data_IF_435515264431
#
_entry.id   IF_435515264431
#
_cell.length_a   1.000
_cell.length_b   1.000
_cell.length_c   1.000
_cell.angle_alpha   90.00
_cell.angle_beta   90.00
_cell.angle_gamma   90.00
#
_symmetry.space_group_name_H-M   'P 1'
#
loop_
_entity.id
_entity.type
_entity.pdbx_description
1 polymer ?
#
# COMPACT_ATOMS: atom_id res chain seq x y z
N UNK A 1 -43.49 7.11 21.26
CA UNK A 1 -42.43 5.51 21.54
C UNK A 1 -41.23 5.86 21.26
N UNK A 2 -41.01 6.41 19.95
CA UNK A 2 -40.05 6.09 18.93
C UNK A 2 -39.04 7.26 19.94
N UNK A 3 -39.65 8.36 19.53
CA UNK A 3 -39.18 9.90 20.12
C UNK A 3 -38.26 9.77 21.53
N UNK A 4 -38.81 8.87 22.39
CA UNK A 4 -38.30 8.86 23.95
C UNK A 4 -37.54 7.41 23.94
N UNK A 5 -37.03 6.51 22.73
CA UNK A 5 -36.10 5.98 22.84
C UNK A 5 -34.87 6.70 22.40
N UNK A 6 -35.04 7.58 21.36
CA UNK A 6 -33.48 8.34 20.85
C UNK A 6 -33.46 9.41 21.81
N UNK A 7 -34.09 10.02 22.79
CA UNK A 7 -33.89 11.01 23.46
C UNK A 7 -33.20 9.85 24.80
N UNK A 8 -33.48 8.30 25.12
CA UNK A 8 -32.77 8.38 26.05
C UNK A 8 -31.32 7.93 25.71
N UNK A 9 -31.36 7.24 24.17
CA UNK A 9 -29.93 7.35 23.68
C UNK A 9 -29.21 8.16 23.86
N UNK A 10 -29.46 9.30 23.23
CA UNK A 10 -29.19 11.08 23.49
C UNK A 10 -28.38 11.44 24.56
N UNK A 11 -29.24 10.86 25.87
CA UNK A 11 -28.91 10.70 27.30
C UNK A 11 -28.10 10.45 28.09
N UNK A 12 -28.13 8.95 27.49
CA UNK A 12 -27.35 7.91 28.28
C UNK A 12 -25.37 8.29 27.35
N UNK A 13 -25.74 8.99 26.06
CA UNK A 13 -24.49 9.39 25.45
C UNK A 13 -24.10 10.42 26.07
N UNK A 14 -24.29 11.20 26.32
CA UNK A 14 -23.43 12.03 27.01
C UNK A 14 -23.10 12.05 28.26
N UNK A 15 -24.32 11.54 29.47
CA UNK A 15 -23.78 10.82 30.08
C UNK A 15 -22.08 10.09 29.99
N UNK A 16 -22.14 9.29 29.19
CA UNK A 16 -20.82 9.13 28.84
C UNK A 16 -20.02 9.71 27.87
N UNK A 17 -20.11 10.66 28.13
CA UNK A 17 -19.22 11.81 27.29
C UNK A 17 -19.33 12.03 25.72
N UNK A 18 -20.18 11.24 25.09
CA UNK A 18 -20.35 10.78 23.94
C UNK A 18 -21.58 12.35 23.09
N UNK A 19 -20.65 12.59 21.68
CA UNK A 19 -21.40 13.97 21.64
C UNK A 19 -22.79 13.45 20.75
N UNK A 20 -23.94 13.41 21.24
CA UNK A 20 -25.29 13.51 20.55
C UNK A 20 -25.62 14.22 19.14
N UNK A 21 -26.03 14.05 17.87
CA UNK A 21 -25.96 15.37 16.90
C UNK A 21 -27.00 14.51 15.95
N UNK A 22 -27.57 15.40 14.96
CA UNK A 22 -28.57 15.41 13.66
C UNK A 22 -28.15 14.38 12.73
N UNK A 23 -28.14 13.63 11.96
CA UNK A 23 -27.36 12.73 10.90
C UNK A 23 -26.79 13.75 9.84
N UNK A 24 -27.74 14.65 9.20
CA UNK A 24 -27.08 16.07 8.27
C UNK A 24 -26.02 16.28 8.95
N UNK A 25 -25.54 16.81 10.30
CA UNK A 25 -24.68 17.73 11.13
C UNK A 25 -23.47 16.28 10.62
N UNK A 26 -23.56 15.29 10.96
CA UNK A 26 -22.75 14.25 11.13
C UNK A 26 -22.20 13.91 9.56
N UNK A 27 -22.83 14.04 9.16
CA UNK A 27 -22.54 13.42 7.26
C UNK A 27 -21.43 14.88 7.15
N UNK A 28 -21.43 16.05 7.17
CA UNK A 28 -20.77 17.03 6.67
C UNK A 28 -19.22 16.80 6.77
N UNK A 29 -19.12 15.89 7.90
CA UNK A 29 -17.12 15.83 7.44
C UNK A 29 -16.75 14.42 7.55
N UNK A 30 -17.58 13.62 6.74
CA UNK A 30 -17.79 12.17 6.46
C UNK A 30 -17.38 11.73 5.14
N UNK A 31 -16.93 10.89 4.49
CA UNK A 31 -16.59 10.07 2.79
C UNK A 31 -18.38 10.42 2.55
N UNK A 32 -18.92 9.88 1.32
CA UNK A 32 -19.56 10.10 1.02
C UNK A 32 -20.61 8.69 1.08
N UNK A 33 -19.96 7.38 1.25
CA UNK A 33 -20.68 6.43 1.44
C UNK A 33 -20.85 6.38 3.23
N UNK A 34 -20.25 6.79 4.31
CA UNK A 34 -20.79 7.09 5.42
C UNK A 34 -21.86 8.46 5.65
N UNK A 35 -22.07 9.22 4.85
CA UNK A 35 -22.92 10.18 4.78
C UNK A 35 -24.09 9.46 3.91
N UNK A 36 -24.59 8.85 3.21
CA UNK A 36 -25.03 8.27 2.91
C UNK A 36 -26.22 6.94 3.84
N UNK A 37 -25.03 6.84 4.68
CA UNK A 37 -25.84 5.63 6.09
C UNK A 37 -25.96 6.59 6.95
N UNK A 38 -25.60 7.67 7.23
CA UNK A 38 -25.89 8.48 8.27
C UNK A 38 -27.26 9.30 7.76
N UNK A 39 -27.64 9.57 6.67
CA UNK A 39 -29.09 9.64 6.02
C UNK A 39 -29.84 9.06 5.98
N UNK A 40 -29.51 8.01 6.32
CA UNK A 40 -30.51 6.70 6.86
C UNK A 40 -31.24 6.60 8.25
N UNK A 41 -30.33 7.47 8.93
CA UNK A 41 -30.30 7.26 10.41
C UNK A 41 -31.21 8.50 11.24
N UNK A 42 -31.62 8.13 12.33
CA UNK A 42 -32.56 8.83 13.08
C UNK A 42 -32.20 9.94 13.59
N UNK A 43 -30.81 9.51 14.54
CA UNK A 43 -29.66 9.98 15.94
C UNK A 43 -28.16 9.50 15.23
N UNK A 44 -27.48 10.34 15.53
CA UNK A 44 -25.96 10.23 15.00
C UNK A 44 -25.24 10.21 16.39
N UNK A 45 -24.35 9.71 16.66
CA UNK A 45 -23.52 9.54 17.88
C UNK A 45 -21.88 9.90 17.65
N UNK A 46 -21.10 10.85 17.94
CA UNK A 46 -19.94 10.98 17.77
C UNK A 46 -19.29 10.23 19.08
N UNK A 47 -18.03 9.34 18.49
CA UNK A 47 -17.41 8.36 20.02
C UNK A 47 -15.90 8.66 19.64
N UNK A 48 -15.36 8.30 20.35
CA UNK A 48 -13.53 8.00 19.75
C UNK A 48 -13.16 7.12 18.96
N UNK A 49 -14.05 6.08 18.33
CA UNK A 49 -14.22 4.86 17.55
C UNK A 49 -14.46 5.36 16.08
N UNK A 50 -15.30 6.62 15.97
CA UNK A 50 -15.45 7.45 14.93
C UNK A 50 -17.33 7.79 15.02
N UNK A 51 -17.99 8.05 13.87
CA UNK A 51 -19.03 8.85 13.90
C UNK A 51 -20.23 7.46 13.79
N UNK A 52 -21.38 7.38 14.54
CA UNK A 52 -22.54 6.14 14.60
C UNK A 52 -23.64 6.78 13.68
N UNK A 53 -24.59 6.26 12.82
CA UNK A 53 -25.82 6.37 12.97
C UNK A 53 -26.55 5.37 13.66
N UNK A 54 -27.80 6.20 14.13
CA UNK A 54 -28.35 5.21 14.95
C UNK A 54 -29.96 4.99 13.91
N UNK A 55 -30.67 4.30 13.48
CA UNK A 55 -31.92 3.82 13.11
C UNK A 55 -32.23 2.97 13.66
N UNK A 56 -34.14 3.64 14.14
CA UNK A 56 -34.83 2.56 14.71
C UNK A 56 -35.94 2.88 13.83
N UNK A 57 -36.49 1.20 13.58
CA UNK A 57 -37.87 1.19 12.69
C UNK A 57 -38.60 -0.08 13.69
N UNK A 58 -39.96 -0.01 13.00
CA UNK A 58 -40.73 -1.32 14.07
C UNK A 58 -40.30 -2.13 12.75
N UNK A 59 -40.70 -3.68 13.56
CA UNK A 59 -40.60 -5.02 12.79
C UNK A 59 -42.41 -5.34 12.46
N UNK A 60 -41.85 -5.11 11.08
CA UNK A 60 -43.34 -5.49 10.52
C UNK A 60 -43.52 -7.28 10.80
N UNK A 61 -44.95 -7.35 10.89
CA UNK A 61 -45.41 -8.80 10.90
C UNK A 61 -45.11 -9.51 9.76
N UNK A 62 -44.77 -10.67 9.66
CA UNK A 62 -44.39 -11.85 9.08
C UNK A 62 -45.97 -12.15 7.76
N UNK A 63 -46.00 -12.20 6.71
CA UNK A 63 -46.82 -12.66 5.84
C UNK A 63 -48.14 -11.73 5.23
N UNK A 64 -47.92 -10.25 5.25
CA UNK A 64 -48.19 -8.96 4.98
C UNK A 64 -48.58 -9.48 3.58
N UNK A 65 -50.09 -8.94 3.05
CA UNK A 65 -50.27 -9.21 1.84
C UNK A 65 -49.45 -8.48 0.63
N UNK A 66 -49.09 -8.95 -0.30
CA UNK A 66 -48.02 -8.00 -1.35
C UNK A 66 -49.14 -7.40 -1.95
N UNK A 67 -48.24 -6.21 -2.19
CA UNK A 67 -48.92 -4.67 -2.83
C UNK A 67 -49.40 -4.68 -4.32
N UNK A 68 -50.12 -4.65 -4.69
CA UNK A 68 -51.09 -5.26 -6.14
C UNK A 68 -49.80 -4.76 -7.22
N UNK A 69 -48.62 -4.67 -7.82
CA UNK A 69 -48.24 -3.97 -9.25
C UNK A 69 -48.83 -3.87 -9.75
N UNK A 70 -50.78 -3.76 -9.60
CA UNK A 70 -51.38 -2.37 -10.57
C UNK A 70 -51.58 -1.03 -10.53
N UNK A 71 -50.52 -0.49 -9.34
CA UNK A 71 -50.54 0.45 -8.69
C UNK A 71 -49.41 1.74 -9.21
N UNK A 72 -49.10 0.90 -10.33
CA UNK A 72 -47.64 2.12 -10.89
C UNK A 72 -48.31 3.54 -10.93
N UNK A 73 -49.34 3.55 -11.49
CA UNK A 73 -50.60 5.15 -12.11
C UNK A 73 -50.26 5.98 -10.86
N UNK A 74 -50.56 5.48 -9.68
CA UNK A 74 -50.89 6.23 -8.15
C UNK A 74 -49.84 6.08 -7.18
N UNK A 75 -48.68 5.73 -7.72
CA UNK A 75 -47.39 5.53 -7.00
C UNK A 75 -46.79 7.26 -6.75
N UNK A 76 -47.40 8.13 -7.43
CA UNK A 76 -46.98 9.54 -7.57
C UNK A 76 -47.82 10.55 -7.00
N UNK A 77 -49.18 9.93 -6.80
CA UNK A 77 -49.83 10.69 -5.84
C UNK A 77 -49.62 9.44 -3.84
N UNK A 78 -48.88 8.99 -3.44
CA UNK A 78 -48.33 8.04 -2.80
C UNK A 78 -47.10 8.90 -1.90
N UNK A 79 -46.98 9.11 -0.33
CA UNK A 79 -46.41 9.36 0.50
C UNK A 79 -45.12 8.47 0.04
N UNK A 80 -44.13 9.12 -0.27
CA UNK A 80 -42.74 8.19 -0.40
C UNK A 80 -42.19 7.16 0.02
N UNK A 81 -43.13 7.20 1.88
CA UNK A 81 -42.72 6.08 2.14
C UNK A 81 -43.84 4.99 1.96
N UNK A 82 -44.42 5.06 1.37
CA UNK A 82 -45.24 4.04 1.07
C UNK A 82 -45.34 3.48 -0.84
N UNK A 83 -44.82 4.72 -1.01
CA UNK A 83 -44.80 4.48 -3.17
C UNK A 83 -43.70 3.19 -3.17
N UNK A 84 -42.65 3.01 -2.37
CA UNK A 84 -41.78 1.78 -2.87
C UNK A 84 -41.50 0.45 -1.94
N UNK A 85 -42.39 0.33 -0.82
CA UNK A 85 -43.08 -0.88 -0.65
C UNK A 85 -43.80 -2.12 -1.10
N UNK A 86 -43.12 -3.02 -1.43
CA UNK A 86 -43.77 -4.29 -2.27
C UNK A 86 -44.74 -5.16 -1.25
N UNK A 87 -44.81 -4.63 0.10
CA UNK A 87 -45.57 -5.51 1.08
C UNK A 87 -46.62 -4.53 2.14
N UNK A 88 -47.52 -4.80 2.31
CA UNK A 88 -48.12 -3.83 3.07
C UNK A 88 -47.40 -4.17 5.13
N UNK A 89 -47.89 -3.18 5.35
CA UNK A 89 -46.86 -3.16 6.62
C UNK A 89 -47.84 -3.07 7.87
N UNK A 90 -48.19 -4.42 8.25
CA UNK A 90 -48.45 -4.71 9.83
C UNK A 90 -47.83 -4.19 10.99
N UNK A 91 -47.72 -3.78 11.62
CA UNK A 91 -47.02 -2.94 12.94
C UNK A 91 -47.31 -4.32 14.01
N UNK A 92 -46.10 -4.46 14.52
CA UNK A 92 -46.00 -5.85 15.33
C UNK A 92 -46.06 -4.91 16.93
N UNK A 93 -46.04 -3.74 16.84
CA UNK A 93 -45.18 -2.40 17.98
C UNK A 93 -43.39 -2.93 18.30
N UNK A 94 -43.26 -4.06 18.22
CA UNK A 94 -41.81 -4.33 18.48
C UNK A 94 -40.77 -3.69 17.35
N UNK A 95 -39.73 -3.00 18.11
CA UNK A 95 -38.37 -2.62 17.58
C UNK A 95 -37.28 -2.83 17.15
N UNK A 96 -36.60 -2.36 16.59
CA UNK A 96 -35.20 -2.51 15.84
C UNK A 96 -34.75 -1.79 16.44
N UNK A 97 -33.21 -1.55 16.84
CA UNK A 97 -32.24 -0.60 16.54
C UNK A 97 -31.30 -1.09 15.88
N UNK A 98 -30.82 -0.28 14.62
CA UNK A 98 -29.66 -0.44 13.98
C UNK A 98 -28.42 0.59 13.83
N UNK A 99 -27.26 0.22 14.23
CA UNK A 99 -25.95 0.79 14.78
C UNK A 99 -25.19 0.86 13.21
N UNK A 100 -24.98 1.97 12.58
CA UNK A 100 -24.13 1.64 11.78
C UNK A 100 -23.09 2.60 11.69
N UNK A 101 -21.60 1.91 11.64
CA UNK A 101 -20.38 2.88 11.68
C UNK A 101 -19.03 2.20 11.41
N UNK A 102 -18.07 3.00 11.79
CA UNK A 102 -16.54 2.13 12.14
C UNK A 102 -16.58 0.85 12.62
N UNK A 103 -16.29 -0.41 12.39
CA UNK A 103 -16.55 -1.65 13.14
C UNK A 103 -17.36 -2.50 12.94
N UNK A 104 -18.59 -1.79 12.53
CA UNK A 104 -20.18 -2.51 12.54
C UNK A 104 -20.19 -3.57 11.26
N UNK A 105 -20.66 -4.42 11.18
CA UNK A 105 -20.96 -5.27 9.98
C UNK A 105 -21.85 -4.57 8.62
N UNK A 106 -21.53 -5.26 7.41
CA UNK A 106 -21.90 -4.51 6.41
C UNK A 106 -23.30 -4.08 6.67
N UNK A 107 -24.22 -4.34 6.86
CA UNK A 107 -25.77 -4.12 7.08
C UNK A 107 -25.54 -3.31 8.67
N UNK A 108 -25.19 -2.99 9.32
CA UNK A 108 -25.04 -2.83 10.64
C UNK A 108 -25.41 -3.65 11.63
N UNK A 109 -25.05 -3.22 13.05
CA UNK A 109 -25.22 -3.98 13.91
C UNK A 109 -26.77 -4.03 14.55
N UNK A 110 -27.55 -5.42 14.51
CA UNK A 110 -29.32 -5.08 14.67
C UNK A 110 -29.60 -5.36 16.42
N UNK A 111 -29.93 -5.00 17.03
CA UNK A 111 -30.43 -4.73 18.18
C UNK A 111 -32.04 -5.27 18.42
N UNK A 112 -32.60 -6.02 18.25
CA UNK A 112 -34.63 -5.83 18.67
C UNK A 112 -35.20 -6.25 19.23
N UNK A 113 -36.18 -5.54 19.58
CA UNK A 113 -37.05 -6.73 20.92
C UNK A 113 -37.00 -8.16 20.96
N UNK A 114 -37.00 -8.78 21.77
CA UNK A 114 -36.97 -10.40 22.32
C UNK A 114 -38.58 -10.63 22.97
N UNK A 115 -38.83 -11.81 23.11
CA UNK A 115 -40.34 -11.90 23.46
C UNK A 115 -40.43 -11.30 24.77
N UNK A 116 -39.28 -11.15 25.40
CA UNK A 116 -39.19 -10.30 27.12
C UNK A 116 -38.08 -9.25 27.27
N UNK A 117 -37.20 -9.01 26.50
CA UNK A 117 -36.57 -8.18 26.27
C UNK A 117 -36.55 -6.75 25.83
N UNK A 118 -36.93 -5.63 25.93
CA UNK A 118 -37.24 -4.30 24.86
C UNK A 118 -35.65 -4.01 24.52
N UNK A 119 -35.89 -3.11 23.27
CA UNK A 119 -34.37 -2.95 22.77
C UNK A 119 -33.56 -1.48 23.71
N UNK A 120 -34.69 -1.12 24.75
CA UNK A 120 -33.95 -0.71 25.50
C UNK A 120 -33.25 -0.81 26.32
N UNK A 121 -33.73 -2.15 26.64
CA UNK A 121 -32.87 -2.93 27.86
C UNK A 121 -31.37 -3.31 27.36
N UNK A 122 -31.16 -3.91 25.50
CA UNK A 122 -30.02 -3.64 25.05
C UNK A 122 -29.04 -2.28 24.82
N UNK A 123 -29.60 -1.07 25.50
CA UNK A 123 -29.02 -0.04 25.07
C UNK A 123 -27.17 -0.39 25.40
N UNK A 124 -27.24 -0.58 27.12
CA UNK A 124 -25.51 -0.73 27.61
C UNK A 124 -24.68 -1.97 26.50
N UNK A 125 -25.23 -3.05 25.63
CA UNK A 125 -24.86 -3.79 24.78
C UNK A 125 -24.27 -2.72 23.72
N UNK A 126 -24.87 -2.34 22.89
CA UNK A 126 -24.73 -0.73 22.06
C UNK A 126 -23.67 0.40 22.53
N UNK A 127 -23.66 0.60 23.58
CA UNK A 127 -22.36 1.66 24.27
C UNK A 127 -21.01 0.64 24.17
N UNK A 128 -21.00 -0.61 24.98
CA UNK A 128 -19.93 -1.77 25.16
C UNK A 128 -19.65 -1.73 23.34
N UNK A 129 -20.36 -2.11 22.56
CA UNK A 129 -19.58 -2.23 21.21
C UNK A 129 -19.37 -1.08 20.76
N UNK A 130 -19.48 0.48 20.67
CA UNK A 130 -18.20 1.60 20.47
C UNK A 130 -17.11 1.17 20.85
N UNK A 131 -17.03 0.99 22.59
CA UNK A 131 -15.93 0.36 23.09
C UNK A 131 -14.86 -0.79 22.40
N UNK A 132 -15.50 -1.66 22.12
CA UNK A 132 -14.73 -2.72 21.34
C UNK A 132 -14.58 -2.40 20.28
N UNK A 133 -15.37 -1.49 19.46
CA UNK A 133 -14.63 -1.09 17.83
C UNK A 133 -13.58 -0.10 18.36
N UNK A 134 -13.58 0.94 19.42
CA UNK A 134 -12.62 1.92 19.29
C UNK A 134 -11.32 0.77 19.49
N UNK A 135 -11.00 -0.10 20.81
CA UNK A 135 -10.73 -0.75 20.80
C UNK A 135 -9.65 -1.93 20.02
N UNK A 136 -10.22 -2.37 18.87
CA UNK A 136 -9.86 -3.05 17.36
C UNK A 136 -9.23 -1.83 16.43
N UNK A 137 -9.82 -0.92 16.72
CA UNK A 137 -8.85 0.34 15.52
C UNK A 137 -7.78 0.89 16.14
N UNK A 138 -7.62 1.14 17.37
CA UNK A 138 -6.29 1.21 17.82
C UNK A 138 -5.15 0.41 17.61
N UNK A 139 -5.76 -1.13 18.30
CA UNK A 139 -5.07 -1.70 17.75
C UNK A 139 -4.46 -2.19 16.52
N UNK A 140 -5.91 -2.07 15.43
CA UNK A 140 -5.07 -2.18 14.33
C UNK A 140 -4.29 -0.76 14.04
N UNK A 141 -4.27 0.31 14.28
CA UNK A 141 -3.70 1.22 13.80
C UNK A 141 -2.04 1.12 14.31
N UNK A 142 -2.09 1.03 15.97
CA UNK A 142 -0.54 0.34 16.77
C UNK A 142 0.03 -1.17 15.37
N UNK A 143 -0.87 -1.58 14.61
CA UNK A 143 -0.23 -3.14 14.07
C UNK A 143 0.49 -2.68 12.46
N UNK A 144 -0.47 -1.41 12.07
CA UNK A 144 -0.09 -0.93 10.44
C UNK A 144 0.91 -0.23 11.11
N UNK A 145 1.39 0.66 12.08
CA UNK A 145 2.31 1.21 12.06
C UNK A 145 3.45 0.49 12.47
N UNK A 146 3.41 -0.54 13.16
CA UNK A 146 4.76 -1.45 13.21
C UNK A 146 4.89 -2.14 12.41
N UNK A 147 4.12 -2.79 11.36
CA UNK A 147 4.21 -3.30 10.14
C UNK A 147 4.88 -2.70 8.86
N UNK A 148 4.60 -1.41 8.94
CA UNK A 148 5.48 -0.53 8.19
C UNK A 148 7.13 -0.21 8.90
N UNK A 149 6.90 0.22 10.24
CA UNK A 149 8.49 0.11 10.79
C UNK A 149 9.39 -0.73 10.77
N UNK A 150 8.69 -2.29 10.30
CA UNK A 150 9.17 -3.45 10.31
C UNK A 150 9.03 -3.69 8.74
N UNK A 151 8.91 -2.82 7.83
CA UNK A 151 9.09 -2.62 6.42
C UNK A 151 10.67 -2.08 6.42
N UNK A 152 10.02 -0.95 6.92
CA UNK A 152 11.09 -0.03 6.94
C UNK A 152 12.72 -0.54 6.60
N UNK A 153 12.98 -0.83 8.10
CA UNK A 153 14.10 -1.83 8.46
C UNK A 153 14.57 -2.71 7.47
N UNK A 154 13.15 -3.40 7.23
CA UNK A 154 14.33 -4.88 6.31
C UNK A 154 14.42 -4.15 4.62
N UNK A 155 13.54 -3.25 4.37
CA UNK A 155 14.16 -2.35 3.04
C UNK A 155 15.65 -1.93 3.36
N UNK A 156 15.84 -1.10 4.17
CA UNK A 156 17.15 -0.46 4.30
C UNK A 156 18.17 -1.18 4.61
N UNK A 157 17.84 -2.60 5.56
CA UNK A 157 19.02 -3.44 5.75
C UNK A 157 19.26 -3.97 4.04
N UNK A 158 17.86 -4.55 3.31
CA UNK A 158 18.32 -5.07 2.22
C UNK A 158 18.98 -3.96 1.26
N UNK A 159 18.88 -2.66 1.05
CA UNK A 159 19.59 -1.81 0.36
C UNK A 159 21.16 -1.51 0.60
N UNK A 160 21.72 -1.98 2.24
CA UNK A 160 22.67 -2.22 2.44
C UNK A 160 23.67 -2.92 2.12
N UNK A 161 22.64 -4.02 1.69
CA UNK A 161 23.39 -5.30 1.54
C UNK A 161 23.58 -4.93 -0.20
N UNK A 162 22.81 -4.47 -0.52
CA UNK A 162 22.49 -4.48 -2.07
C UNK A 162 23.37 -3.47 -2.54
N UNK A 163 23.95 -2.26 -1.89
CA UNK A 163 24.89 -1.50 -2.05
C UNK A 163 26.51 -2.26 -2.01
N UNK A 164 26.60 -2.87 -1.31
CA UNK A 164 27.45 -3.98 -0.97
C UNK A 164 28.30 -4.94 -2.13
N UNK A 165 27.05 -5.75 -2.24
CA UNK A 165 27.06 -6.72 -3.57
C UNK A 165 27.20 -5.87 -5.05
N UNK A 166 26.90 -4.50 -5.14
CA UNK A 166 26.72 -4.04 -5.90
C UNK A 166 28.12 -3.42 -6.56
N UNK A 167 28.80 -3.42 -5.23
CA UNK A 167 30.48 -2.15 -5.18
C UNK A 167 31.37 -3.59 -5.24
N UNK A 168 31.08 -4.96 -4.84
CA UNK A 168 31.70 -5.74 -5.12
C UNK A 168 31.53 -6.65 -6.38
N UNK A 169 30.47 -6.66 -7.20
CA UNK A 169 30.59 -6.90 -8.60
C UNK A 169 30.92 -5.95 -9.64
N UNK A 170 30.86 -4.46 -9.04
CA UNK A 170 31.77 -3.51 -10.01
C UNK A 170 33.07 -3.83 -10.05
N UNK A 171 34.23 -3.93 -8.62
CA UNK A 171 35.35 -4.66 -8.41
C UNK A 171 35.46 -5.57 -9.90
N UNK A 172 34.88 -6.98 -9.44
CA UNK A 172 35.20 -7.75 -9.70
C UNK A 172 34.89 -7.38 -11.52
N UNK A 173 34.17 -7.18 -12.23
CA UNK A 173 33.88 -6.62 -13.59
C UNK A 173 35.68 -5.49 -13.83
N UNK A 174 35.65 -4.62 -12.87
CA UNK A 174 37.01 -4.06 -13.73
C UNK A 174 38.50 -4.48 -13.47
N UNK A 175 38.37 -5.32 -12.48
CA UNK A 175 39.55 -6.68 -12.73
C UNK A 175 39.60 -7.46 -13.21
N UNK A 176 38.52 -8.61 -14.19
CA UNK A 176 38.49 -8.84 -15.40
C UNK A 176 38.78 -8.22 -16.48
N UNK A 177 38.08 -7.23 -16.60
CA UNK A 177 38.71 -6.32 -17.89
C UNK A 177 40.37 -5.56 -17.98
N UNK A 178 41.05 -5.12 -16.28
CA UNK A 178 42.22 -5.01 -16.76
C UNK A 178 43.12 -6.52 -16.74
N UNK A 179 42.31 -7.65 -16.56
CA UNK A 179 43.24 -8.58 -16.85
C UNK A 179 43.01 -9.10 -18.37
N UNK A 180 41.76 -8.64 -19.01
CA UNK A 180 41.66 -9.25 -20.65
C UNK A 180 42.75 -8.03 -21.34
N UNK A 181 42.84 -7.00 -20.77
CA UNK A 181 43.73 -6.03 -21.86
C UNK A 181 45.27 -6.38 -21.50
N UNK A 182 45.42 -6.68 -20.10
CA UNK A 182 46.77 -7.33 -19.94
C UNK A 182 46.76 -8.55 -20.81
N UNK A 183 46.05 -9.68 -21.26
CA UNK A 183 46.44 -10.85 -22.14
C UNK A 183 46.40 -10.34 -23.28
N UNK A 184 45.81 -9.27 -24.01
CA UNK A 184 45.38 -8.55 -24.96
C UNK A 184 47.52 -8.32 -25.10
N UNK A 185 47.80 -7.51 -24.46
CA UNK A 185 49.06 -6.56 -24.08
C UNK A 185 50.12 -7.75 -24.61
N UNK A 186 50.22 -8.89 -23.80
CA UNK A 186 50.78 -9.59 -24.11
C UNK A 186 50.92 -10.98 -25.56
N UNK A 187 49.31 -10.79 -25.80
CA UNK A 187 49.53 -11.41 -27.37
C UNK A 187 49.90 -10.07 -28.43
N UNK A 188 50.29 -8.99 -27.98
CA UNK A 188 50.59 -7.85 -28.87
C UNK A 188 52.18 -8.22 -28.59
N UNK A 189 52.83 -7.94 -27.61
CA UNK A 189 54.29 -8.44 -27.41
C UNK A 189 54.64 -9.81 -27.94
N UNK A 190 54.14 -10.75 -27.88
CA UNK A 190 54.22 -12.11 -28.96
C UNK A 190 54.21 -11.67 -29.88
N UNK A 191 53.81 -11.22 -30.71
CA UNK A 191 53.35 -11.28 -32.21
C UNK A 191 54.60 -9.44 -32.44
N UNK A 192 54.88 -8.95 -32.09
CA UNK A 192 56.10 -8.12 -31.87
C UNK A 192 57.33 -8.86 -32.09
N UNK A 193 57.65 -9.72 -30.66
CA UNK A 193 58.42 -10.18 -30.97
C UNK A 193 59.10 -10.87 -32.08
N UNK A 194 58.00 -11.84 -32.39
CA UNK A 194 58.12 -12.93 -33.67
C UNK A 194 57.75 -11.98 -34.98
N UNK A 195 57.21 -10.72 -34.67
CA UNK A 195 57.70 -9.89 -36.45
C UNK A 195 59.08 -8.99 -36.56
N UNK A 196 59.56 -9.20 -35.47
CA UNK A 196 61.44 -8.37 -35.04
C UNK A 196 62.07 -9.79 -35.80
N UNK A 197 61.90 -10.99 -35.44
CA UNK A 197 62.54 -11.81 -35.73
C UNK A 197 62.45 -11.70 -37.62
N UNK A 198 61.06 -12.00 -37.62
CA UNK A 198 61.24 -11.93 -39.11
C UNK A 198 61.70 -10.81 -39.96
N UNK A 199 61.42 -9.82 -39.58
CA UNK A 199 62.35 -8.44 -40.06
C UNK A 199 63.56 -8.68 -40.49
N UNK A 200 64.59 -9.17 -39.14
CA UNK A 200 66.07 -9.52 -39.31
C UNK A 200 66.55 -10.87 -40.22
N UNK A 201 65.20 -11.22 -41.34
CA UNK A 201 65.96 -12.02 -42.67
C UNK A 201 64.75 -11.00 -43.47
N UNK A 202 64.31 -10.33 -43.61
CA UNK A 202 63.80 -9.53 -44.66
C UNK A 202 64.77 -8.10 -45.22
N UNK A 203 64.65 -8.80 -46.39
CA UNK A 203 65.92 -7.29 -47.20
C UNK A 203 64.60 -6.93 -48.32
N UNK A 204 63.48 -6.41 -48.11
CA UNK A 204 62.68 -5.55 -48.93
C UNK A 204 63.40 -3.70 -48.68
N UNK A 205 62.61 -3.37 -49.94
CA UNK A 205 63.19 -1.76 -49.73
C UNK A 205 62.38 -1.09 -48.59
N UNK A 206 61.08 -1.72 -48.07
CA UNK A 206 60.39 -1.03 -46.60
C UNK A 206 60.76 -0.92 -45.51
N UNK A 207 61.90 -1.97 -45.35
CA UNK A 207 62.74 -2.60 -43.68
C UNK A 207 62.78 -1.69 -43.04
N UNK A 208 63.06 -0.92 -43.52
CA UNK A 208 63.14 0.55 -42.05
C UNK A 208 61.69 0.89 -42.02
N UNK A 209 60.77 1.26 -43.27
CA UNK A 209 59.29 1.75 -42.82
C UNK A 209 58.75 0.66 -41.51
N UNK A 210 58.72 -0.42 -41.81
CA UNK A 210 58.06 -1.64 -41.21
C UNK A 210 58.92 -1.40 -39.97
N UNK A 211 60.53 -1.19 -40.03
CA UNK A 211 61.32 -1.23 -38.04
C UNK A 211 60.66 0.14 -37.46
N UNK A 212 60.33 0.70 -37.79
CA UNK A 212 60.00 2.10 -37.55
C UNK A 212 58.46 2.03 -36.78
N UNK A 213 57.45 0.98 -37.70
CA UNK A 213 56.46 0.82 -36.88
C UNK A 213 56.33 0.28 -35.88
N UNK A 214 57.13 -0.52 -35.84
CA UNK A 214 56.75 -1.60 -35.01
C UNK A 214 57.56 -1.21 -33.84
N UNK A 215 58.43 -0.21 -33.75
CA UNK A 215 59.36 0.50 -33.01
C UNK A 215 57.66 1.41 -31.83
N UNK A 216 57.36 2.27 -32.86
CA UNK A 216 56.13 2.77 -32.46
C UNK A 216 54.87 1.65 -32.06
N UNK A 217 55.13 0.74 -32.06
CA UNK A 217 53.79 -0.30 -32.25
C UNK A 217 54.00 -0.28 -30.84
N UNK A 218 55.28 -1.06 -30.29
CA UNK A 218 56.13 -1.44 -28.94
C UNK A 218 56.01 -0.46 -27.67
N UNK A 219 56.02 0.85 -28.23
CA UNK A 219 56.07 2.31 -27.35
C UNK A 219 54.68 2.34 -26.65
N UNK A 220 53.52 2.22 -27.85
CA UNK A 220 52.30 1.98 -28.01
C UNK A 220 51.63 1.01 -26.55
N UNK A 221 52.02 -0.05 -27.02
CA UNK A 221 51.40 -1.35 -26.16
C UNK A 221 52.39 -1.41 -24.90
N UNK A 222 53.23 -1.13 -24.40
CA UNK A 222 53.72 -0.73 -23.13
C UNK A 222 53.48 0.53 -22.50
N UNK A 223 52.58 1.51 -23.39
CA UNK A 223 51.73 2.66 -22.65
C UNK A 223 49.96 2.39 -21.99
N UNK A 224 49.64 0.89 -22.80
CA UNK A 224 49.06 0.37 -22.57
C UNK A 224 48.54 -0.36 -21.41
N UNK A 225 49.84 -0.97 -21.02
CA UNK A 225 49.81 -2.25 -20.43
C UNK A 225 49.42 -1.98 -18.83
N UNK A 226 48.55 -2.51 -18.48
CA UNK A 226 47.74 -2.26 -17.07
C UNK A 226 48.95 -2.28 -15.83
N UNK A 227 50.01 -3.82 -15.68
CA UNK A 227 50.54 -3.87 -14.35
C UNK A 227 51.37 -2.73 -14.83
N UNK A 228 51.87 -2.17 -15.70
CA UNK A 228 52.79 -0.81 -15.61
C UNK A 228 51.95 0.27 -14.87
N UNK A 229 50.59 0.81 -15.16
CA UNK A 229 49.87 1.31 -14.40
C UNK A 229 49.37 1.06 -13.41
N UNK A 230 49.69 0.12 -12.61
CA UNK A 230 49.02 -0.06 -10.75
C UNK A 230 47.76 0.82 -10.37
N UNK A 231 47.79 2.11 -10.46
CA UNK A 231 46.92 2.84 -10.13
C UNK A 231 45.66 2.17 -10.91
N UNK A 232 45.38 1.94 -11.82
CA UNK A 232 44.43 1.46 -12.91
C UNK A 232 44.02 0.40 -12.52
N UNK A 233 44.39 -0.40 -11.42
CA UNK A 233 44.05 -1.63 -10.72
C UNK A 233 43.01 -1.14 -9.94
N UNK A 234 42.60 -0.43 -9.43
CA UNK A 234 41.59 -0.09 -8.26
C UNK A 234 41.08 0.66 -9.20
N UNK A 235 39.64 0.73 -9.35
CA UNK A 235 38.26 0.96 -10.12
C UNK A 235 38.12 2.47 -9.00
N UNK A 236 37.56 3.29 -9.50
CA UNK A 236 37.64 4.82 -8.98
C UNK A 236 35.74 4.55 -9.37
N UNK A 237 35.09 4.05 -7.93
CA UNK A 237 33.56 3.60 -8.54
C UNK A 237 33.29 4.89 -7.59
N UNK A 238 31.98 5.55 -8.46
CA UNK A 238 30.73 6.22 -7.80
C UNK A 238 29.49 5.60 -6.52
N UNK A 239 29.25 6.70 -6.28
CA UNK A 239 27.47 6.10 -5.58
C UNK A 239 27.26 5.76 -6.36
N UNK A 240 26.17 4.43 -6.37
CA UNK A 240 25.51 3.63 -7.50
C UNK A 240 23.97 4.72 -7.34
N UNK A 241 22.96 4.78 -8.32
CA UNK A 241 22.16 5.81 -8.45
C UNK A 241 21.12 4.36 -7.75
N UNK A 242 19.94 4.81 -7.09
CA UNK A 242 18.56 3.58 -6.59
C UNK A 242 18.60 2.47 -7.71
N UNK A 243 18.71 2.91 -8.95
CA UNK A 243 18.54 1.84 -10.43
C UNK A 243 19.15 0.66 -10.68
N UNK A 244 20.42 1.32 -10.09
CA UNK A 244 22.29 0.22 -10.28
C UNK A 244 21.67 -0.74 -9.57
N UNK A 245 20.65 -0.67 -8.14
CA UNK A 245 21.16 -1.63 -6.96
C UNK A 245 19.66 -2.97 -7.75
N UNK A 246 19.40 -2.67 -8.14
CA UNK A 246 17.66 -3.63 -8.85
C UNK A 246 18.59 -4.90 -8.46
N UNK A 247 19.28 -5.72 -9.28
CA UNK A 247 19.47 -6.36 -9.68
C UNK A 247 20.62 -7.03 -8.35
N UNK A 248 20.37 -6.49 -7.12
CA UNK A 248 21.03 -6.38 -6.12
C UNK A 248 20.08 -6.58 -4.53
N UNK A 249 18.58 -6.46 -5.20
CA UNK A 249 17.67 -5.96 -4.13
C UNK A 249 16.46 -6.98 -4.21
N UNK A 250 16.57 -8.18 -4.63
CA UNK A 250 16.16 -9.22 -4.26
C UNK A 250 14.51 -8.94 -4.24
N UNK A 251 13.76 -8.53 -5.03
CA UNK A 251 12.48 -8.00 -5.07
C UNK A 251 12.15 -7.00 -4.56
N UNK A 252 12.90 -6.28 -3.69
CA UNK A 252 12.83 -4.95 -3.15
C UNK A 252 12.93 -3.64 -4.27
N UNK A 253 11.81 -2.60 -3.60
CA UNK A 253 12.06 -1.75 -4.94
C UNK A 253 13.27 -0.41 -4.44
N UNK A 254 13.57 0.14 -5.54
CA UNK A 254 14.74 0.67 -5.17
C UNK A 254 14.39 2.56 -4.29
N UNK A 255 13.00 3.03 -4.14
CA UNK A 255 12.70 3.95 -4.55
C UNK A 255 11.94 4.14 -2.59
N UNK A 256 11.89 2.80 -2.50
CA UNK A 256 10.92 3.10 -1.08
C UNK A 256 10.36 1.53 -0.54
N UNK A 257 10.23 0.98 0.94
CA UNK A 257 9.48 0.37 1.35
C UNK A 257 8.21 -0.27 0.43
N UNK A 258 7.36 0.62 0.14
CA UNK A 258 6.36 0.04 -0.64
C UNK A 258 5.92 0.66 -1.82
N UNK A 259 7.54 0.86 -2.84
CA UNK A 259 7.26 0.43 -4.15
C UNK A 259 7.27 -0.46 -4.96
N UNK A 260 6.22 -0.60 -5.85
CA UNK A 260 5.94 -1.82 -6.56
C UNK A 260 7.36 -2.74 -7.01
N UNK A 261 7.26 -4.20 -6.29
CA UNK A 261 7.68 -5.02 -6.75
C UNK A 261 8.32 -5.36 -8.19
N UNK A 262 9.28 -5.28 -8.70
CA UNK A 262 9.73 -5.12 -9.97
C UNK A 262 10.44 -7.13 -10.19
#
# INVERSE_FOLDING_TARGET
>A
MFSRILQAIATEAAARGLEAMTPGAAAKDTDRYQARDLNKSHLALRTPAGVYGIQIKEIAASGAPKVDPGWWKERKAMPGWIRHRGWEFIGTGKLELIVRGPGSGYDGDHYRDAKTIPVEAKLPEVFRAFEIHKLRADWHKQERERAKAERQRRWESAMVVAKKRYFEHARWEHFKDRSREWQSVNQHRRFLAAAGEALGQYDGADREAIRRQLDEAERTVEMLDPVRQLSSIVPSLSEPKPDDLKPFLQGWSPHGPDGSHW
#
